data_IF_837187408204
#
_entry.id   IF_837187408204
#
_cell.length_a   1.000
_cell.length_b   1.000
_cell.length_c   1.000
_cell.angle_alpha   90.00
_cell.angle_beta   90.00
_cell.angle_gamma   90.00
#
_symmetry.space_group_name_H-M   'P 1'
#
loop_
_entity.id
_entity.type
_entity.pdbx_description
1 polymer ?
#
# COMPACT_ATOMS: atom_id res chain seq x y z
N UNK A 1 -1.40 -12.79 16.53
CA UNK A 1 -0.65 -11.82 15.40
C UNK A 1 0.57 -12.62 15.26
N UNK A 2 0.97 -11.93 13.75
CA UNK A 2 2.25 -11.45 13.20
C UNK A 2 2.04 -10.61 12.48
N UNK A 3 3.33 -9.79 12.18
CA UNK A 3 3.62 -8.99 11.11
C UNK A 3 3.73 -9.34 9.82
N UNK A 4 2.52 -8.03 9.47
CA UNK A 4 1.94 -8.27 8.26
C UNK A 4 2.80 -6.81 6.93
N UNK A 5 3.30 -6.05 7.56
CA UNK A 5 4.84 -5.24 6.84
C UNK A 5 5.96 -5.01 8.03
N UNK A 6 6.89 -4.59 7.23
CA UNK A 6 8.28 -3.70 7.87
C UNK A 6 8.39 -2.84 6.95
N UNK A 7 8.89 -1.27 6.82
CA UNK A 7 9.14 -0.48 6.45
C UNK A 7 10.39 0.25 7.17
N UNK A 8 11.52 0.62 5.93
CA UNK A 8 12.68 1.94 6.87
C UNK A 8 12.27 3.32 6.12
N UNK A 9 12.53 4.18 6.73
CA UNK A 9 12.51 5.46 6.36
C UNK A 9 14.15 6.12 5.84
N UNK A 10 15.15 5.56 6.40
CA UNK A 10 16.53 5.03 5.64
C UNK A 10 17.27 4.21 6.57
N UNK A 11 18.87 4.73 6.89
CA UNK A 11 19.09 3.38 7.37
C UNK A 11 19.37 3.14 9.12
N UNK A 12 18.18 4.04 9.90
CA UNK A 12 17.91 4.04 11.02
C UNK A 12 16.73 3.86 11.57
N UNK A 13 15.89 4.39 10.76
CA UNK A 13 13.96 4.64 11.45
C UNK A 13 13.32 3.33 10.57
N UNK A 14 12.46 2.54 11.37
CA UNK A 14 11.99 1.86 10.84
C UNK A 14 10.39 1.51 12.08
N UNK A 15 9.86 1.02 10.68
CA UNK A 15 8.66 0.69 11.63
C UNK A 15 8.37 -0.96 11.12
N UNK A 16 7.29 -1.78 11.69
CA UNK A 16 6.90 -3.17 11.96
C UNK A 16 5.65 -2.91 12.45
N UNK A 17 4.37 -3.34 11.55
CA UNK A 17 2.57 -3.32 11.84
C UNK A 17 2.68 -5.10 11.72
N UNK A 18 1.68 -5.14 12.86
CA UNK A 18 0.79 -6.32 13.17
C UNK A 18 -0.52 -6.13 12.79
N UNK A 19 -1.67 -7.28 12.62
CA UNK A 19 -2.76 -6.99 13.43
C UNK A 19 -3.47 -6.36 14.40
N UNK A 20 -4.08 -5.92 14.86
CA UNK A 20 -4.76 -5.03 16.18
C UNK A 20 -4.86 -6.41 17.36
N UNK A 21 -4.05 -5.67 18.33
CA UNK A 21 -4.26 -6.97 19.23
C UNK A 21 -5.53 -6.17 20.43
N UNK A 22 -6.41 -6.55 20.68
CA UNK A 22 -7.40 -5.77 22.10
C UNK A 22 -7.63 -4.54 21.58
N UNK A 23 -7.98 -4.67 20.31
CA UNK A 23 -8.57 -3.14 19.11
C UNK A 23 -7.80 -1.84 19.46
N UNK A 24 -6.28 -2.22 19.79
CA UNK A 24 -5.12 -1.49 19.50
C UNK A 24 -3.97 -2.07 18.44
N UNK A 25 -3.91 -0.67 17.37
CA UNK A 25 -3.05 -1.19 16.57
C UNK A 25 -1.29 -1.58 17.32
N UNK A 26 -0.91 -2.86 16.64
CA UNK A 26 0.11 -3.20 17.39
C UNK A 26 1.28 -2.66 16.33
N UNK A 27 2.29 -1.57 16.54
CA UNK A 27 3.18 -1.05 15.82
C UNK A 27 4.59 -0.95 16.32
N UNK A 28 5.70 -1.89 16.23
CA UNK A 28 7.10 -1.83 16.74
C UNK A 28 7.94 -0.16 15.71
N UNK A 29 8.78 -0.18 16.52
CA UNK A 29 9.38 1.08 15.89
C UNK A 29 11.04 0.79 15.92
N UNK A 30 12.02 1.13 15.66
CA UNK A 30 13.22 1.22 15.67
C UNK A 30 13.64 2.06 15.12
N UNK A 31 14.62 2.77 15.73
CA UNK A 31 16.14 3.84 15.47
C UNK A 31 16.94 3.87 15.45
N UNK A 32 17.48 2.35 15.65
CA UNK A 32 19.06 1.77 14.88
C UNK A 32 19.42 0.67 14.54
N UNK A 33 18.43 1.25 13.29
CA UNK A 33 18.89 0.36 12.07
C UNK A 33 18.34 -1.31 12.25
N UNK A 34 17.53 -1.48 12.93
CA UNK A 34 16.21 -2.91 13.71
C UNK A 34 17.44 -3.30 14.48
N UNK A 35 18.12 -3.11 15.13
CA UNK A 35 18.69 -3.52 16.28
C UNK A 35 18.46 -3.77 18.04
N UNK A 36 17.37 -2.84 17.56
CA UNK A 36 16.51 -2.70 19.03
C UNK A 36 14.88 -2.06 18.33
N UNK A 37 13.95 -2.75 18.80
CA UNK A 37 12.22 -2.27 18.76
C UNK A 37 11.79 -2.06 20.13
N UNK A 38 10.95 -1.08 19.40
CA UNK A 38 10.24 -0.91 20.60
C UNK A 38 8.58 -0.90 20.37
N UNK A 39 7.73 -1.29 21.20
CA UNK A 39 6.59 -1.28 20.93
C UNK A 39 5.75 0.30 20.85
N UNK A 40 5.60 0.76 19.87
CA UNK A 40 4.70 2.02 20.40
C UNK A 40 3.53 1.94 21.27
N UNK A 41 3.40 2.49 22.98
CA UNK A 41 2.29 2.42 23.89
C UNK A 41 1.19 3.09 23.82
N UNK A 42 1.16 4.23 22.64
CA UNK A 42 -0.15 4.74 22.72
C UNK A 42 -0.40 4.63 21.30
N UNK A 43 -0.96 3.99 20.85
CA UNK A 43 -1.52 3.96 19.22
C UNK A 43 -3.07 3.89 19.24
N UNK A 44 -3.54 4.85 18.41
CA UNK A 44 -5.13 4.68 18.37
C UNK A 44 -6.05 3.44 18.39
N UNK A 45 -7.16 3.65 18.97
CA UNK A 45 -8.19 2.03 18.57
C UNK A 45 -8.51 2.07 17.23
N UNK A 46 -8.50 0.77 16.95
CA UNK A 46 -9.35 -0.03 15.68
C UNK A 46 -10.67 -0.34 16.00
N UNK A 47 -11.18 -0.53 15.44
CA UNK A 47 -12.64 -1.17 15.23
C UNK A 47 -12.27 -2.64 15.37
N UNK A 48 -13.49 -3.21 15.77
CA UNK A 48 -13.33 -4.67 16.08
C UNK A 48 -13.69 -4.99 14.31
N UNK A 49 -12.64 -6.14 14.59
CA UNK A 49 -12.36 -6.33 13.03
C UNK A 49 -11.74 -5.84 12.03
N UNK A 50 -11.06 -4.50 12.20
CA UNK A 50 -10.50 -4.08 11.29
C UNK A 50 -8.78 -4.61 11.39
N UNK A 51 -8.16 -4.88 10.48
CA UNK A 51 -7.16 -5.94 9.94
C UNK A 51 -6.31 -5.17 9.12
N UNK A 52 -4.79 -5.24 9.36
CA UNK A 52 -3.75 -5.05 8.47
C UNK A 52 -3.26 -6.41 7.45
N UNK A 53 -3.91 -6.11 5.82
CA UNK A 53 -3.12 -7.63 5.00
C UNK A 53 -2.07 -7.67 4.78
N UNK A 54 -1.38 -8.52 5.18
CA UNK A 54 0.61 -9.00 4.91
C UNK A 54 0.68 -9.08 3.10
N UNK A 55 0.53 -8.39 2.66
CA UNK A 55 0.43 -7.85 0.95
C UNK A 55 1.61 -7.71 0.64
N UNK A 56 2.34 -8.42 0.64
CA UNK A 56 3.42 -8.19 0.02
C UNK A 56 4.75 -6.89 0.76
N UNK A 57 4.28 -6.45 1.88
CA UNK A 57 4.91 -5.90 2.39
C UNK A 57 4.95 -4.04 1.65
N UNK A 58 3.77 -4.12 1.25
CA UNK A 58 3.70 -3.04 0.26
C UNK A 58 2.39 -1.95 1.13
N UNK A 59 1.77 -2.47 2.23
CA UNK A 59 0.58 -2.06 3.27
C UNK A 59 1.11 -0.46 4.15
N UNK A 60 2.66 -0.77 3.74
CA UNK A 60 3.12 0.68 4.39
C UNK A 60 3.79 1.48 3.89
N UNK A 61 3.88 2.82 3.56
CA UNK A 61 4.78 3.98 3.21
C UNK A 61 5.57 4.19 4.17
N UNK A 62 6.39 4.67 3.96
CA UNK A 62 7.49 5.44 5.06
C UNK A 62 8.78 6.66 4.56
N UNK A 63 8.41 8.01 4.46
CA UNK A 63 8.84 8.51 3.94
C UNK A 63 9.80 9.42 4.51
N UNK A 64 10.82 9.78 3.77
CA UNK A 64 12.36 9.96 4.58
C UNK A 64 12.01 10.96 5.20
N UNK A 65 10.92 11.94 4.75
CA UNK A 65 10.78 13.89 6.00
C UNK A 65 10.04 13.06 7.23
N UNK A 66 9.50 11.77 7.64
CA UNK A 66 8.91 11.22 8.80
C UNK A 66 7.40 10.89 8.71
N UNK A 67 6.82 11.28 7.87
CA UNK A 67 5.65 10.83 7.35
C UNK A 67 5.40 9.27 7.17
N UNK A 68 4.64 8.61 7.59
CA UNK A 68 4.23 7.14 7.53
C UNK A 68 2.96 6.98 7.38
N UNK A 69 2.28 5.96 6.29
CA UNK A 69 0.79 5.86 5.89
C UNK A 69 0.93 4.32 5.99
N UNK A 70 -0.25 3.85 6.47
CA UNK A 70 -0.62 1.97 6.79
C UNK A 70 -1.55 2.04 6.31
N UNK A 71 -1.84 1.41 5.81
CA UNK A 71 -3.52 1.13 4.64
C UNK A 71 -4.43 -0.27 5.72
N UNK A 72 -5.38 -0.12 6.14
CA UNK A 72 -6.35 -0.94 6.85
C UNK A 72 -7.24 -1.95 5.81
N UNK A 73 -8.00 -2.78 6.32
CA UNK A 73 -8.83 -3.53 5.45
C UNK A 73 -9.39 -4.74 6.97
N UNK A 74 -10.68 -5.35 6.73
CA UNK A 74 -11.53 -6.22 7.26
C UNK A 74 -12.68 -4.92 7.22
N UNK A 75 -13.12 -4.96 8.62
CA UNK A 75 -14.47 -4.23 9.05
C UNK A 75 -14.19 -2.67 8.95
N UNK A 76 -13.24 -2.32 8.52
CA UNK A 76 -13.10 -0.81 8.03
C UNK A 76 -11.75 -0.99 6.97
N UNK A 77 -11.82 0.31 6.24
CA UNK A 77 -10.52 0.54 5.47
C UNK A 77 -10.39 1.64 5.20
N UNK A 78 -8.98 2.04 6.33
CA UNK A 78 -8.47 3.14 6.71
C UNK A 78 -6.67 3.53 6.43
N UNK A 79 -6.72 4.40 6.57
CA UNK A 79 -5.27 4.86 6.34
C UNK A 79 -4.83 5.60 7.70
N UNK A 80 -4.08 4.54 8.64
CA UNK A 80 -3.32 5.01 10.11
C UNK A 80 -1.99 6.12 9.30
N UNK A 81 -1.60 7.23 10.02
CA UNK A 81 -1.06 8.16 9.38
C UNK A 81 -0.29 8.54 10.50
N UNK A 82 0.87 8.96 10.45
CA UNK A 82 1.89 9.93 11.05
C UNK A 82 2.72 10.71 10.92
N UNK A 83 3.24 11.97 10.66
CA UNK A 83 3.69 13.23 10.28
C UNK A 83 4.78 13.02 10.90
N UNK A 84 5.64 12.48 12.08
CA UNK A 84 6.61 12.59 13.06
C UNK A 84 7.01 11.70 13.67
N UNK A 85 7.68 10.68 12.42
CA UNK A 85 8.66 9.12 12.92
C UNK A 85 7.76 8.60 13.87
N UNK A 86 6.37 8.42 13.51
CA UNK A 86 5.65 7.74 14.64
C UNK A 86 5.13 8.04 15.76
N UNK A 87 5.62 9.60 16.20
CA UNK A 87 5.25 9.97 17.54
C UNK A 87 3.98 10.03 18.05
N UNK A 88 3.22 10.76 17.00
CA UNK A 88 1.65 10.36 16.91
C UNK A 88 0.95 10.19 15.47
N UNK A 89 -0.43 9.71 15.85
CA UNK A 89 -0.75 9.01 14.87
C UNK A 89 -2.51 9.38 15.07
N UNK A 90 -3.01 9.19 13.50
CA UNK A 90 -4.47 9.33 13.04
C UNK A 90 -5.18 8.51 12.35
N UNK A 91 -5.98 8.13 12.69
CA UNK A 91 -6.98 7.21 11.17
C UNK A 91 -7.56 8.42 10.56
N UNK A 92 -6.83 8.33 9.13
CA UNK A 92 -8.26 8.88 8.18
C UNK A 92 -9.13 8.32 7.45
N UNK A 93 -10.04 8.08 7.70
CA UNK A 93 -10.99 7.32 6.67
C UNK A 93 -11.44 7.66 5.17
N UNK A 94 -11.72 6.63 4.56
CA UNK A 94 -11.39 6.39 2.82
C UNK A 94 -12.97 6.14 2.39
N UNK A 95 -13.54 6.31 1.40
CA UNK A 95 -13.69 5.54 0.70
C UNK A 95 -14.30 4.40 -0.02
N UNK A 96 -12.87 3.20 0.30
CA UNK A 96 -12.43 2.21 -0.09
C UNK A 96 -13.19 1.44 0.12
N UNK A 97 -13.38 -0.17 -0.07
CA UNK A 97 -14.13 -1.08 -0.02
C UNK A 97 -13.52 -1.56 0.79
N UNK A 98 -14.61 -2.01 2.35
CA UNK A 98 -14.28 -3.06 3.34
C UNK A 98 -15.10 -4.14 3.29
N UNK A 99 -14.77 -4.88 3.94
CA UNK A 99 -15.08 -6.18 4.21
C UNK A 99 -13.84 -7.82 4.80
N UNK A 100 -14.69 -8.29 5.55
CA UNK A 100 -13.62 -9.62 6.21
C UNK A 100 -12.34 -9.79 5.35
N UNK A 101 -12.38 -10.02 4.03
CA UNK A 101 -11.54 -9.90 3.08
C UNK A 101 -11.60 -9.04 2.16
N UNK A 102 -11.86 -7.57 2.59
CA UNK A 102 -11.71 -6.63 1.61
C UNK A 102 -11.02 -5.39 2.44
N UNK A 103 -10.45 -4.70 1.78
CA UNK A 103 -9.63 -3.40 2.05
C UNK A 103 -8.69 -2.93 1.40
N UNK A 104 -7.81 -1.73 1.70
CA UNK A 104 -6.57 -1.29 1.04
C UNK A 104 -5.46 -2.69 1.44
N UNK A 105 -5.07 -2.95 0.55
CA UNK A 105 -3.51 -3.69 0.79
C UNK A 105 -2.53 -3.44 0.49
N UNK A 106 -2.18 -2.18 -0.42
CA UNK A 106 -0.76 -0.96 -0.39
C UNK A 106 -1.72 0.03 -0.91
N UNK A 107 -0.21 0.46 -0.37
CA UNK A 107 -0.04 2.19 -0.44
C UNK A 107 1.31 2.69 -1.24
N UNK A 108 1.16 3.92 -1.62
CA UNK A 108 2.55 3.89 -2.57
C UNK A 108 2.84 5.44 -2.68
N UNK A 109 3.67 6.23 -2.20
CA UNK A 109 3.85 7.72 -2.83
C UNK A 109 4.65 8.05 -3.95
N UNK A 110 4.26 8.59 -4.62
CA UNK A 110 5.00 9.18 -6.09
C UNK A 110 5.97 10.45 -5.87
N UNK A 111 4.97 11.14 -4.55
CA UNK A 111 6.18 12.18 -4.39
C UNK A 111 5.78 12.67 -2.80
N UNK A 112 5.78 13.51 -1.90
CA UNK A 112 5.84 14.07 -0.95
C UNK A 112 4.09 13.99 -0.72
N UNK A 113 3.73 14.56 -1.78
CA UNK A 113 1.96 15.10 -1.89
C UNK A 113 1.27 13.93 -2.65
N UNK A 114 1.85 13.30 -3.74
CA UNK A 114 0.74 12.35 -4.34
C UNK A 114 0.90 11.09 -4.06
N UNK A 115 0.00 10.72 -3.23
CA UNK A 115 0.25 9.07 -2.98
C UNK A 115 -1.08 7.90 -3.57
N UNK A 116 -1.44 6.92 -4.06
CA UNK A 116 -2.31 5.88 -4.35
C UNK A 116 -2.37 4.82 -3.12
N UNK A 117 -3.42 4.65 -2.56
CA UNK A 117 -3.78 3.49 -2.39
C UNK A 117 -4.39 2.36 -3.08
N UNK A 118 -4.09 0.74 -3.19
CA UNK A 118 -4.89 0.06 -4.06
C UNK A 118 -5.44 -1.32 -3.21
N UNK A 119 -6.35 -1.63 -3.07
CA UNK A 119 -6.80 -2.88 -2.62
C UNK A 119 -7.96 -3.47 -3.53
N UNK A 120 -9.34 -4.09 -2.39
CA UNK A 120 -10.33 -5.09 -3.33
C UNK A 120 -10.95 -6.08 -2.18
N UNK A 121 -11.46 -7.15 -2.46
CA UNK A 121 -11.93 -7.95 -1.96
C UNK A 121 -10.85 -9.57 -2.48
N UNK A 122 -10.02 -9.99 -1.48
CA UNK A 122 -9.25 -11.25 -1.60
C UNK A 122 -10.10 -12.21 -2.05
N UNK A 123 -10.99 -12.65 -1.46
CA UNK A 123 -11.74 -13.81 -1.40
C UNK A 123 -12.86 -13.29 -2.60
N UNK A 124 -13.43 -12.42 -3.15
CA UNK A 124 -13.85 -12.21 -4.32
C UNK A 124 -13.20 -10.79 -5.08
N UNK A 125 -12.57 -11.14 -5.96
CA UNK A 125 -11.61 -10.29 -6.72
C UNK A 125 -12.40 -9.90 -7.53
N UNK A 126 -13.51 -9.66 -8.41
CA UNK A 126 -14.43 -9.06 -8.96
C UNK A 126 -15.48 -8.03 -8.57
N UNK A 127 -15.27 -8.40 -7.18
CA UNK A 127 -16.34 -7.36 -6.16
C UNK A 127 -16.01 -6.06 -6.57
N UNK A 128 -17.17 -5.59 -7.28
CA UNK A 128 -17.14 -4.45 -7.30
C UNK A 128 -17.42 -3.36 -6.21
N UNK A 129 -16.83 -1.80 -6.58
CA UNK A 129 -16.39 -1.02 -4.87
C UNK A 129 -15.28 0.15 -5.78
N UNK A 130 -15.02 0.87 -4.78
CA UNK A 130 -13.40 1.71 -4.60
C UNK A 130 -12.29 1.07 -4.31
N UNK A 131 -11.49 0.10 -5.22
CA UNK A 131 -10.35 -0.60 -5.09
C UNK A 131 -9.20 0.63 -5.30
N UNK A 132 -9.11 1.92 -5.72
CA UNK A 132 -8.25 2.45 -6.10
C UNK A 132 -8.40 3.96 -5.17
N UNK A 133 -7.38 4.47 -4.34
CA UNK A 133 -8.00 6.12 -4.00
C UNK A 133 -6.37 6.90 -4.56
N UNK A 134 -6.70 8.11 -4.44
CA UNK A 134 -5.54 8.69 -4.62
C UNK A 134 -5.67 9.87 -3.61
N UNK A 135 -4.77 10.48 -3.39
CA UNK A 135 -4.18 11.74 -2.53
C UNK A 135 -3.15 12.76 -3.10
N UNK A 136 -3.75 13.93 -3.62
CA UNK A 136 -2.63 15.14 -3.79
C UNK A 136 -2.28 16.27 -2.65
N UNK A 137 -2.60 15.70 -1.31
CA UNK A 137 -2.23 17.36 -0.43
C UNK A 137 -1.42 16.17 0.96
N UNK A 138 -0.48 14.90 0.52
CA UNK A 138 0.35 14.60 1.23
C UNK A 138 -0.51 13.86 2.50
N UNK A 139 -1.58 12.85 1.82
CA UNK A 139 -2.44 11.93 2.34
C UNK A 139 -3.70 12.45 3.59
N UNK A 140 -3.85 13.88 3.50
CA UNK A 140 -4.78 14.63 4.30
C UNK A 140 -5.99 14.35 3.84
N UNK A 141 -6.22 14.10 2.87
CA UNK A 141 -7.11 13.76 2.25
C UNK A 141 -7.29 12.39 1.19
N UNK A 142 -8.23 11.94 0.47
CA UNK A 142 -8.10 10.45 0.12
C UNK A 142 -9.66 10.59 -1.08
N UNK A 143 -9.50 10.10 -2.36
CA UNK A 143 -10.58 10.42 -3.34
C UNK A 143 -10.55 9.48 -3.81
N UNK A 144 -11.86 8.72 -4.78
CA UNK A 144 -11.71 7.84 -5.28
C UNK A 144 -11.00 7.95 -7.03
N UNK A 145 -10.26 7.13 -7.62
CA UNK A 145 -10.11 7.18 -8.96
C UNK A 145 -11.03 7.21 -9.90
N UNK A 146 -10.80 7.94 -10.72
CA UNK A 146 -12.14 8.10 -11.99
C UNK A 146 -12.23 6.89 -12.85
N UNK A 147 -11.19 5.66 -13.07
CA UNK A 147 -11.13 4.43 -13.70
C UNK A 147 -10.46 3.50 -12.30
N UNK A 148 -11.02 2.26 -12.01
CA UNK A 148 -10.99 1.43 -10.86
C UNK A 148 -9.60 -0.15 -11.45
N UNK A 149 -8.73 -0.43 -11.17
CA UNK A 149 -8.22 -1.53 -11.37
C UNK A 149 -9.37 -2.36 -11.75
N UNK A 150 -8.89 -3.41 -12.69
CA UNK A 150 -10.22 -4.33 -13.26
C UNK A 150 -10.71 -5.45 -11.86
N UNK A 151 -9.86 -5.43 -11.23
CA UNK A 151 -9.82 -6.57 -10.04
C UNK A 151 -9.17 -5.86 -8.70
N UNK A 152 -9.54 -6.89 -7.33
CA UNK A 152 -8.60 -7.10 -6.22
C UNK A 152 -6.83 -6.73 -6.66
N UNK A 153 -6.44 -5.64 -6.56
CA UNK A 153 -4.59 -6.04 -6.45
C UNK A 153 -4.01 -5.83 -4.87
N UNK A 154 -3.26 -6.61 -4.68
CA UNK A 154 -2.23 -6.89 -3.70
C UNK A 154 -1.00 -5.55 -3.08
N UNK A 155 -0.38 -5.30 -4.47
CA UNK A 155 0.40 -4.35 -4.76
C UNK A 155 0.53 -3.45 -5.62
N UNK A 156 0.99 -2.24 -5.02
CA UNK A 156 1.16 -0.89 -6.17
C UNK A 156 2.81 -0.56 -6.02
N UNK A 157 3.24 -0.08 -6.83
CA UNK A 157 4.63 0.55 -7.43
C UNK A 157 4.24 1.84 -8.19
N UNK A 158 5.60 2.39 -7.73
CA UNK A 158 5.92 3.70 -8.75
C UNK A 158 7.09 3.27 -9.44
N UNK A 159 7.41 4.00 -10.97
CA UNK A 159 8.91 4.44 -11.24
C UNK A 159 9.29 5.87 -11.50
N UNK A 160 7.73 6.60 -11.33
CA UNK A 160 8.60 7.62 -11.75
C UNK A 160 7.36 8.53 -11.63
N UNK A 161 7.12 10.30 -11.09
CA UNK A 161 5.49 10.63 -10.75
C UNK A 161 4.22 10.29 -11.00
N UNK A 162 4.27 10.00 -12.53
CA UNK A 162 3.21 9.52 -13.10
C UNK A 162 2.86 8.36 -13.45
N UNK A 163 3.67 7.15 -13.20
CA UNK A 163 3.54 5.77 -13.69
C UNK A 163 3.46 5.13 -12.41
N UNK A 164 2.18 4.42 -12.08
CA UNK A 164 2.10 3.23 -11.42
C UNK A 164 1.72 2.30 -12.14
N UNK A 165 2.50 0.81 -11.22
CA UNK A 165 2.06 -0.51 -11.72
C UNK A 165 1.03 -1.07 -10.37
N UNK A 166 0.19 -1.84 -10.89
CA UNK A 166 -0.43 -2.75 -9.96
C UNK A 166 -0.66 -4.39 -10.30
N UNK A 167 -0.34 -5.49 -8.90
CA UNK A 167 -0.69 -6.45 -9.66
C UNK A 167 -1.37 -7.36 -8.67
N UNK A 168 -2.00 -8.36 -9.24
CA UNK A 168 -2.85 -8.97 -8.07
C UNK A 168 -2.80 -10.63 -8.75
N UNK A 169 -3.41 -11.48 -7.70
CA UNK A 169 -3.66 -13.00 -8.29
C UNK A 169 -4.40 -12.58 -9.44
N UNK A 170 -5.07 -11.93 -9.98
CA UNK A 170 -5.82 -11.93 -10.84
C UNK A 170 -5.68 -10.86 -12.19
N UNK A 171 -4.48 -10.58 -12.20
CA UNK A 171 -4.14 -9.57 -13.31
C UNK A 171 -2.80 -8.49 -13.12
N UNK A 172 -2.70 -7.67 -13.99
CA UNK A 172 -2.14 -6.30 -13.75
C UNK A 172 -2.39 -5.27 -14.42
N UNK A 173 -2.52 -3.67 -13.71
CA UNK A 173 -3.13 -2.86 -14.52
C UNK A 173 -1.98 -1.78 -14.20
N UNK A 174 -2.10 -0.54 -14.95
CA UNK A 174 -1.72 0.55 -14.88
C UNK A 174 -1.83 1.52 -14.90
N UNK A 175 -1.40 2.80 -14.49
CA UNK A 175 -1.48 4.13 -14.93
C UNK A 175 -0.53 5.31 -15.18
N UNK A 176 -1.08 6.00 -15.93
CA UNK A 176 0.15 6.97 -16.45
C UNK A 176 -0.22 8.29 -15.82
N UNK A 177 -0.91 9.02 -15.12
CA UNK A 177 -1.76 9.77 -14.43
C UNK A 177 -1.83 10.22 -12.58
N UNK A 178 -0.97 9.15 -12.42
CA UNK A 178 -0.79 9.26 -10.43
C UNK A 178 -2.25 8.46 -9.87
N UNK A 179 -2.27 7.14 -10.72
CA UNK A 179 -3.78 6.41 -10.69
C UNK A 179 -4.92 7.10 -10.68
N UNK A 180 -5.26 8.17 -11.27
CA UNK A 180 -6.52 8.57 -11.23
C UNK A 180 -7.37 7.80 -12.31
N UNK A 181 -6.71 7.40 -13.24
CA UNK A 181 -7.31 6.21 -14.69
C UNK A 181 -6.30 4.77 -14.56
N UNK A 182 -6.82 3.44 -14.44
CA UNK A 182 -6.20 2.58 -14.04
C UNK A 182 -7.12 1.88 -15.88
N UNK A 183 -5.94 1.27 -16.45
CA UNK A 183 -6.05 0.52 -17.65
C UNK A 183 -5.01 -0.57 -17.32
N UNK A 184 -6.18 -2.50 -17.55
CA UNK A 184 -6.08 -3.30 -17.43
C UNK A 184 -4.85 -3.98 -18.60
N UNK A 185 -3.79 -4.51 -18.17
CA UNK A 185 -3.26 -5.12 -19.43
C UNK A 185 -3.59 -6.66 -19.46
N UNK A 186 -3.17 -7.37 -18.59
CA UNK A 186 -3.37 -9.08 -18.60
C UNK A 186 -3.87 -9.58 -17.31
N UNK A 187 -4.04 -11.11 -17.90
CA UNK A 187 -4.66 -12.11 -16.45
C UNK A 187 -3.93 -12.83 -15.51
N UNK A 188 -2.60 -12.10 -15.82
CA UNK A 188 -1.38 -12.78 -14.98
C UNK A 188 -0.96 -12.43 -13.49
N UNK A 189 -1.25 -13.65 -13.02
CA UNK A 189 -1.07 -13.44 -11.52
C UNK A 189 0.16 -13.00 -10.78
N UNK A 190 0.50 -12.09 -10.16
CA UNK A 190 1.52 -11.72 -9.15
C UNK A 190 1.45 -11.32 -8.02
N UNK A 191 2.48 -11.59 -7.16
CA UNK A 191 1.78 -10.64 -5.70
C UNK A 191 2.62 -10.02 -4.97
N UNK A 192 3.67 -10.30 -5.81
CA UNK A 192 5.09 -8.80 -4.97
C UNK A 192 5.82 -8.32 -6.22
N UNK A 193 6.06 -7.21 -6.28
CA UNK A 193 6.08 -6.48 -7.63
C UNK A 193 7.61 -5.51 -6.58
N UNK A 194 8.52 -4.91 -7.19
CA UNK A 194 9.56 -3.63 -6.98
C UNK A 194 9.88 -3.28 -8.03
N UNK A 195 10.25 -1.63 -8.18
CA UNK A 195 10.60 -1.29 -9.01
C UNK A 195 12.42 -0.86 -8.75
N UNK A 196 12.81 -0.88 -9.89
CA UNK A 196 14.34 -0.72 -9.57
C UNK A 196 14.85 0.72 -9.67
N UNK A 197 15.20 1.30 -9.22
CA UNK A 197 15.65 2.74 -8.71
C UNK A 197 16.55 3.13 -10.26
N UNK A 198 16.32 4.47 -10.39
CA UNK A 198 16.79 4.79 -12.14
C UNK A 198 16.27 4.02 -13.16
N UNK A 199 15.66 3.32 -13.31
CA UNK A 199 15.35 2.03 -14.50
C UNK A 199 14.23 2.33 -14.75
N UNK A 200 13.74 2.32 -16.22
CA UNK A 200 11.88 1.86 -16.68
C UNK A 200 11.44 0.62 -16.12
N UNK A 201 12.05 0.07 -15.30
CA UNK A 201 12.01 -1.56 -15.26
C UNK A 201 11.41 -1.83 -13.59
N UNK A 202 10.58 -2.83 -13.73
CA UNK A 202 9.75 -3.58 -12.82
C UNK A 202 10.00 -5.41 -12.16
N UNK A 203 10.29 -5.42 -11.75
CA UNK A 203 10.26 -7.25 -10.89
C UNK A 203 9.39 -7.24 -10.18
N UNK A 204 8.87 -8.80 -10.97
CA UNK A 204 7.23 -9.25 -10.38
C UNK A 204 7.84 -10.82 -9.58
N UNK A 205 7.13 -11.08 -8.74
CA UNK A 205 6.99 -12.57 -8.26
C UNK A 205 5.89 -13.26 -8.04
N UNK A 206 5.60 -14.52 -8.43
CA UNK A 206 4.18 -15.29 -8.38
C UNK A 206 4.09 -16.48 -8.04
N UNK A 207 3.17 -16.82 -7.99
CA UNK A 207 3.22 -18.73 -7.39
C UNK A 207 4.37 -19.34 -8.34
N UNK A 208 4.38 -20.65 -8.03
CA UNK A 208 5.09 -21.56 -8.35
C UNK A 208 6.62 -21.42 -8.82
N UNK A 209 7.51 -20.33 -8.36
CA UNK A 209 8.47 -19.61 -8.37
C UNK A 209 8.60 -18.73 -9.42
N UNK A 210 7.35 -18.47 -10.20
CA UNK A 210 7.11 -17.20 -10.98
C UNK A 210 7.89 -15.55 -11.18
N UNK A 211 8.50 -15.67 -12.03
CA UNK A 211 9.60 -14.20 -11.87
C UNK A 211 9.10 -13.77 -13.40
N UNK A 212 8.87 -12.23 -13.17
CA UNK A 212 8.77 -11.72 -14.55
C UNK A 212 9.24 -9.82 -14.29
N UNK A 213 9.63 -9.96 -15.57
CA UNK A 213 10.52 -8.60 -15.25
C UNK A 213 9.81 -8.04 -16.76
N UNK A 214 9.07 -6.48 -16.06
CA UNK A 214 8.59 -5.26 -17.20
C UNK A 214 9.15 -4.38 -17.63
N UNK A 215 9.50 -4.23 -18.72
CA UNK A 215 10.38 -2.77 -19.22
C UNK A 215 9.17 -1.97 -19.74
N UNK A 216 9.53 -0.41 -19.15
CA UNK A 216 8.41 0.26 -19.91
C UNK A 216 9.21 1.26 -21.07
N UNK A 217 8.97 1.24 -21.99
CA UNK A 217 9.17 1.95 -23.27
C UNK A 217 8.32 3.36 -23.86
N UNK A 218 9.24 4.38 -23.72
CA UNK A 218 8.56 5.54 -23.71
C UNK A 218 8.94 6.17 -25.32
N UNK A 219 7.78 6.15 -26.24
CA UNK A 219 8.09 6.59 -27.38
C UNK A 219 8.11 7.70 -27.60
N UNK A 220 9.23 8.61 -28.20
CA UNK A 220 9.36 10.27 -28.14
C UNK A 220 8.02 10.14 -29.75
N UNK A 221 7.35 10.36 -29.92
CA UNK A 221 6.50 11.55 -30.98
C UNK A 221 7.17 12.14 -31.72
#
# INVERSE_FOLDING_TARGET
>A
AFFNSLKFADDKYGIAISDPIDNQVFILKTEDGGQNWERLANTPPSYEGEINFAASNTCIEYLPSGEIYIVTGGSRSRILSSRDHGENWEFIETPALAGKSAGLFSVNFTTASFGVAVGGDFNDPAREGVRAITTSDGGRTWQEAESMPAAYRSCVVSLHDKFLFTIGKTGCDYSVDRGRNWTYIDSAGYYAADAVEGKNMIYLSGSDGKVAKVIIQTFKN
#
